data_IF_685165858951
#
_entry.id   IF_685165858951
#
_cell.length_a   1.000
_cell.length_b   1.000
_cell.length_c   1.000
_cell.angle_alpha   90.00
_cell.angle_beta   90.00
_cell.angle_gamma   90.00
#
_symmetry.space_group_name_H-M   'P 1'
#
loop_
_entity.id
_entity.type
_entity.pdbx_description
1 polymer ?
#
# COMPACT_ATOMS: atom_id res chain seq x y z
N UNK A 1 22.24 -2.94 -21.39
CA UNK A 1 21.14 -1.92 -21.18
C UNK A 1 20.53 -2.22 -22.00
N UNK A 2 19.00 -2.42 -22.59
CA UNK A 2 18.08 -2.91 -23.54
C UNK A 2 18.32 -1.49 -24.24
N UNK A 3 18.20 -1.16 -25.17
CA UNK A 3 18.04 0.03 -25.94
C UNK A 3 16.28 0.39 -25.68
N UNK A 4 16.29 1.65 -25.08
CA UNK A 4 15.35 2.16 -25.70
C UNK A 4 14.55 2.69 -26.98
N UNK A 5 13.54 1.78 -27.35
CA UNK A 5 13.13 2.24 -28.14
C UNK A 5 12.44 3.36 -28.67
N UNK A 6 12.66 4.86 -29.03
CA UNK A 6 11.76 5.88 -28.13
C UNK A 6 10.36 6.00 -29.22
N UNK A 7 10.09 5.20 -30.39
CA UNK A 7 8.71 4.90 -30.85
C UNK A 7 8.08 3.76 -30.44
N UNK A 8 8.49 3.02 -29.56
CA UNK A 8 7.85 1.88 -29.06
C UNK A 8 6.20 1.81 -29.01
N UNK A 9 5.82 3.11 -28.60
CA UNK A 9 4.08 3.23 -28.50
C UNK A 9 3.95 4.89 -29.07
N UNK A 10 4.50 5.09 -30.45
CA UNK A 10 4.19 6.14 -31.19
C UNK A 10 2.76 6.31 -31.73
N UNK A 11 1.50 7.06 -32.02
CA UNK A 11 0.18 6.86 -32.21
C UNK A 11 -0.32 6.19 -31.10
N UNK A 12 0.25 5.95 -29.78
CA UNK A 12 -0.77 5.69 -29.45
C UNK A 12 -0.88 6.37 -27.74
N UNK A 13 -2.83 6.13 -27.76
CA UNK A 13 -3.10 6.84 -26.51
C UNK A 13 -3.26 5.87 -25.27
N UNK A 14 -2.60 6.29 -24.27
CA UNK A 14 -2.54 5.10 -22.90
C UNK A 14 -3.22 5.74 -21.60
N UNK A 15 -4.41 5.03 -21.29
CA UNK A 15 -5.04 5.61 -19.99
C UNK A 15 -4.13 4.77 -19.10
N UNK A 16 -3.39 6.12 -17.70
CA UNK A 16 -2.79 5.50 -16.47
C UNK A 16 -4.03 5.89 -15.21
N UNK A 17 -4.43 4.66 -14.75
CA UNK A 17 -5.44 4.38 -13.55
C UNK A 17 -4.43 4.84 -12.28
N UNK A 18 -3.23 4.37 -12.79
CA UNK A 18 -1.99 4.55 -11.53
C UNK A 18 -2.28 6.14 -10.31
N UNK A 19 -1.97 6.00 -9.58
CA UNK A 19 -2.21 6.92 -8.17
C UNK A 19 -1.13 7.05 -7.33
N UNK A 20 0.15 6.14 -7.11
CA UNK A 20 1.43 6.39 -6.55
C UNK A 20 2.07 6.82 -7.17
N UNK A 21 2.90 6.57 -8.30
CA UNK A 21 3.89 6.48 -9.15
C UNK A 21 3.58 7.22 -10.62
N UNK A 22 2.55 8.44 -10.63
CA UNK A 22 2.11 8.56 -12.10
C UNK A 22 2.92 9.19 -12.95
N UNK A 23 3.67 10.02 -12.31
CA UNK A 23 4.90 11.12 -13.04
C UNK A 23 5.74 10.21 -13.76
N UNK A 24 6.17 9.09 -12.60
CA UNK A 24 7.17 8.26 -13.19
C UNK A 24 6.77 7.47 -14.27
N UNK A 25 5.55 6.52 -14.27
CA UNK A 25 5.05 5.63 -14.94
C UNK A 25 4.86 6.34 -16.52
N UNK A 26 4.30 7.84 -16.39
CA UNK A 26 4.00 8.74 -17.39
C UNK A 26 5.03 8.92 -18.00
N UNK A 27 6.16 9.43 -17.71
CA UNK A 27 7.55 9.75 -18.63
C UNK A 27 8.03 8.45 -19.23
N UNK A 28 8.04 7.20 -18.20
CA UNK A 28 8.32 6.13 -19.26
C UNK A 28 7.65 6.22 -20.52
N UNK A 29 6.01 6.24 -20.39
CA UNK A 29 5.56 6.49 -21.77
C UNK A 29 5.74 7.15 -22.54
N UNK A 30 5.54 8.83 -22.13
CA UNK A 30 6.13 9.62 -23.05
C UNK A 30 7.42 9.40 -23.45
N UNK A 31 8.62 8.87 -23.15
CA UNK A 31 9.94 8.57 -23.52
C UNK A 31 10.02 7.18 -24.85
N UNK A 32 8.68 6.97 -24.67
CA UNK A 32 8.63 5.67 -25.91
C UNK A 32 7.57 6.40 -26.86
N UNK A 33 6.86 7.21 -26.95
CA UNK A 33 5.96 8.15 -27.94
C UNK A 33 4.79 7.98 -27.80
N UNK A 34 4.22 7.64 -26.74
CA UNK A 34 2.71 7.46 -26.24
C UNK A 34 2.33 8.88 -25.71
N UNK A 35 1.17 9.20 -26.26
CA UNK A 35 0.22 10.09 -25.64
C UNK A 35 -0.53 9.55 -24.20
N UNK A 36 -0.09 10.14 -23.15
CA UNK A 36 -0.58 9.62 -21.78
C UNK A 36 -2.11 10.32 -21.22
N UNK A 37 -2.84 9.81 -21.18
CA UNK A 37 -4.03 10.47 -20.10
C UNK A 37 -3.99 10.09 -19.09
N UNK A 38 -3.87 11.07 -17.67
CA UNK A 38 -3.66 10.49 -16.47
C UNK A 38 -5.19 10.63 -15.78
N UNK A 39 -5.21 9.75 -15.65
CA UNK A 39 -6.51 8.98 -14.84
C UNK A 39 -6.82 8.12 -13.30
N UNK A 40 -6.26 9.06 -12.34
CA UNK A 40 -6.01 8.27 -11.42
C UNK A 40 -7.51 7.44 -10.45
N UNK A 41 -7.29 6.36 -10.21
CA UNK A 41 -8.98 5.75 -10.18
C UNK A 41 -9.09 5.20 -8.66
N UNK A 42 -7.81 5.36 -7.81
CA UNK A 42 -7.65 4.42 -6.42
C UNK A 42 -6.88 5.65 -5.50
N UNK A 43 -7.81 6.16 -4.57
CA UNK A 43 -7.51 6.82 -3.38
C UNK A 43 -7.74 5.52 -1.97
N UNK A 44 -6.32 5.70 -1.56
CA UNK A 44 -6.39 5.13 -0.01
C UNK A 44 -6.82 5.50 0.90
N UNK A 45 -7.74 5.41 1.69
CA UNK A 45 -7.94 6.57 3.49
C UNK A 45 -8.02 5.11 3.87
N UNK A 46 -8.17 5.96 5.29
CA UNK A 46 -8.24 5.14 6.97
C UNK A 46 -9.89 5.04 6.67
N UNK A 47 -9.62 4.26 7.64
CA UNK A 47 -11.31 3.64 7.51
C UNK A 47 -11.82 4.97 8.63
N UNK A 48 -12.71 5.33 7.98
CA UNK A 48 -13.70 6.14 8.93
C UNK A 48 -14.09 5.55 10.10
N UNK A 49 -14.43 5.25 10.42
CA UNK A 49 -14.27 4.49 12.65
C UNK A 49 -12.80 3.64 12.43
N UNK A 50 -12.28 4.68 13.15
CA UNK A 50 -11.22 3.98 13.81
C UNK A 50 -11.57 2.89 14.89
N UNK A 51 -12.36 3.04 15.63
CA UNK A 51 -12.93 2.24 16.98
C UNK A 51 -12.54 0.50 17.06
N UNK A 52 -13.01 0.26 15.52
CA UNK A 52 -13.11 -1.54 15.42
C UNK A 52 -11.91 -1.75 15.03
N UNK A 53 -10.77 -0.55 14.18
CA UNK A 53 -9.43 -1.25 14.23
C UNK A 53 -8.74 -1.05 15.65
N UNK A 54 -8.94 0.11 16.41
CA UNK A 54 -8.23 -0.33 17.99
C UNK A 54 -9.01 -1.37 18.60
N UNK A 55 -9.82 -1.42 18.45
CA UNK A 55 -10.39 -2.98 19.28
C UNK A 55 -9.92 -4.21 18.83
N UNK A 56 -9.72 -4.61 17.32
CA UNK A 56 -8.88 -5.59 16.89
C UNK A 56 -7.64 -5.77 17.47
N UNK A 57 -6.85 -4.16 17.56
CA UNK A 57 -5.31 -4.17 17.80
C UNK A 57 -5.48 -4.68 19.32
N UNK A 58 -5.86 -3.76 20.19
CA UNK A 58 -5.66 -4.09 21.90
C UNK A 58 -6.17 -5.77 21.87
N UNK A 59 -7.33 -6.37 21.05
CA UNK A 59 -7.50 -7.86 20.97
C UNK A 59 -6.27 -9.11 20.82
N UNK A 60 -5.60 -8.70 19.20
CA UNK A 60 -4.38 -9.02 19.05
C UNK A 60 -2.72 -8.74 19.73
N UNK A 61 -2.81 -8.10 20.38
CA UNK A 61 -1.83 -7.62 21.44
C UNK A 61 -2.59 -8.73 22.37
N UNK A 62 -3.70 -8.47 23.72
CA UNK A 62 -3.87 -9.25 24.52
C UNK A 62 -3.90 -10.58 24.11
N UNK A 63 -4.54 -11.38 22.99
CA UNK A 63 -4.36 -12.91 23.13
C UNK A 63 -3.24 -13.55 21.98
N UNK A 64 -2.41 -14.31 23.45
CA UNK A 64 -1.35 -15.05 23.38
C UNK A 64 -1.42 -16.33 22.33
N UNK A 65 -2.73 -16.56 22.18
CA UNK A 65 -3.31 -17.60 21.04
C UNK A 65 -3.01 -17.55 20.06
N UNK A 66 -3.11 -16.45 19.05
CA UNK A 66 -2.75 -15.45 18.10
C UNK A 66 -1.71 -15.26 17.54
N UNK A 67 -1.11 -16.41 16.87
CA UNK A 67 0.50 -17.01 16.51
C UNK A 67 0.66 -16.22 15.22
N UNK A 68 -0.75 -16.28 14.65
CA UNK A 68 -0.63 -16.47 13.18
C UNK A 68 -1.52 -15.30 12.68
N UNK A 69 -0.64 -14.26 11.65
CA UNK A 69 -1.78 -12.82 10.97
C UNK A 69 -1.40 -12.92 9.31
N UNK A 70 -1.99 -13.36 8.74
CA UNK A 70 -2.13 -12.92 7.27
C UNK A 70 -2.13 -11.55 6.84
N UNK A 71 -1.47 -11.29 6.12
CA UNK A 71 -1.13 -10.08 5.42
C UNK A 71 -1.55 -9.98 4.16
N UNK A 72 -2.38 -9.41 3.57
CA UNK A 72 -3.15 -9.51 1.99
C UNK A 72 -1.89 -8.30 1.16
N UNK A 73 -1.62 -7.41 1.89
CA UNK A 73 -0.81 -5.92 1.28
C UNK A 73 0.09 -5.25 2.48
N UNK A 74 0.90 -4.53 1.73
CA UNK A 74 2.17 -3.62 2.74
C UNK A 74 1.01 -2.52 3.26
N UNK A 75 0.22 -2.30 2.47
CA UNK A 75 -0.69 -0.95 2.98
C UNK A 75 -1.15 -1.34 4.33
N UNK A 76 -2.18 -2.61 3.95
CA UNK A 76 -2.95 -2.75 5.55
C UNK A 76 -1.77 -2.80 6.47
N UNK A 77 -0.52 -2.97 6.56
CA UNK A 77 0.10 -3.80 8.15
C UNK A 77 0.80 -1.70 8.30
N UNK A 78 1.06 -1.00 7.31
CA UNK A 78 1.33 0.46 7.23
C UNK A 78 0.19 0.69 8.00
N UNK A 79 -1.21 0.77 7.70
CA UNK A 79 -2.38 1.52 8.07
C UNK A 79 -2.65 1.21 9.64
N UNK A 80 -2.00 -0.17 10.13
CA UNK A 80 -2.45 -0.89 11.73
C UNK A 80 -1.51 -0.13 12.14
N UNK A 81 0.20 0.04 11.84
CA UNK A 81 0.72 0.65 12.56
C UNK A 81 0.66 1.97 13.28
N UNK A 82 0.23 2.53 11.64
CA UNK A 82 -0.37 4.18 12.17
C UNK A 82 -1.47 4.18 12.88
N UNK A 83 -2.63 3.39 13.37
CA UNK A 83 -3.28 3.29 14.05
C UNK A 83 -2.63 3.44 15.93
N UNK A 84 -1.69 2.03 15.79
CA UNK A 84 -1.35 1.81 16.76
C UNK A 84 -0.53 3.41 17.06
N UNK A 85 0.20 3.49 16.20
CA UNK A 85 0.67 4.94 16.88
C UNK A 85 -0.28 5.93 17.81
N UNK A 86 -1.08 6.50 16.68
CA UNK A 86 -2.26 7.46 16.98
C UNK A 86 -2.66 7.18 18.42
N UNK A 87 -2.89 5.72 19.05
CA UNK A 87 -3.62 5.93 20.36
C UNK A 87 -2.61 5.16 21.11
N UNK A 88 -0.81 5.37 21.10
CA UNK A 88 -0.01 5.31 22.38
C UNK A 88 0.54 3.18 22.00
N UNK A 89 -0.01 2.70 21.08
CA UNK A 89 -0.27 0.96 21.05
C UNK A 89 1.13 0.94 20.49
N UNK A 90 1.43 1.44 19.59
CA UNK A 90 2.98 1.11 18.90
C UNK A 90 3.95 -0.22 19.17
N UNK A 91 4.24 0.53 20.47
CA UNK A 91 5.27 -0.60 20.86
C UNK A 91 5.08 -1.89 20.99
N UNK A 92 3.85 -2.40 22.60
CA UNK A 92 2.81 -3.56 22.30
C UNK A 92 2.87 -4.26 21.17
N UNK A 93 1.30 -3.46 20.25
CA UNK A 93 1.71 -3.95 18.86
C UNK A 93 2.91 -4.65 17.87
N UNK A 94 3.94 -3.71 17.79
CA UNK A 94 5.73 -4.28 17.44
C UNK A 94 5.86 -5.17 18.28
N UNK A 95 5.78 -5.26 19.49
CA UNK A 95 6.29 -6.37 20.15
C UNK A 95 5.73 -7.78 20.04
N UNK A 96 3.89 -7.66 19.55
CA UNK A 96 3.31 -8.79 19.27
C UNK A 96 3.37 -9.23 18.24
N UNK A 97 3.93 -8.18 17.27
CA UNK A 97 4.12 -8.81 15.76
C UNK A 97 5.78 -9.25 16.01
N UNK A 98 6.45 -9.00 16.52
CA UNK A 98 8.23 -9.45 16.40
C UNK A 98 7.74 -11.21 17.13
N UNK A 99 6.84 -11.44 17.65
CA UNK A 99 6.44 -13.25 18.01
C UNK A 99 5.41 -13.75 17.17
N UNK A 100 5.08 -13.04 16.33
CA UNK A 100 3.97 -13.57 15.35
C UNK A 100 4.17 -14.35 13.77
N UNK A 101 3.97 -15.17 13.69
CA UNK A 101 4.25 -15.41 12.37
C UNK A 101 3.27 -14.76 11.19
N UNK A 102 4.20 -14.15 10.20
CA UNK A 102 3.87 -13.10 9.31
C UNK A 102 3.22 -14.25 7.94
N UNK A 103 2.35 -14.30 7.54
CA UNK A 103 2.06 -14.77 6.08
C UNK A 103 1.63 -14.30 4.89
N UNK A 104 2.75 -13.94 4.31
CA UNK A 104 2.65 -12.95 2.97
C UNK A 104 2.30 -13.40 1.91
#
# INVERSE_FOLDING_TARGET
>A
MQDINPNQFSGRTIALPESRQLDVLAALFERRGAAIRRCPLVSIHDAPDQAPIIAWIRGFIADATMTDLIILTGEGITRLIQAAKRTGLVDAFLQKLSTTRLIV
#
